data_IF_243327964405
#
_entry.id   IF_243327964405
#
_cell.length_a   1.000
_cell.length_b   1.000
_cell.length_c   1.000
_cell.angle_alpha   90.00
_cell.angle_beta   90.00
_cell.angle_gamma   90.00
#
_symmetry.space_group_name_H-M   'P 1'
#
loop_
_entity.id
_entity.type
_entity.pdbx_description
1 polymer ?
#
# COMPACT_ATOMS: atom_id res chain seq x y z
N UNK A 1 -16.29 6.46 10.16
CA UNK A 1 -16.73 7.65 9.30
C UNK A 1 -16.83 7.04 8.29
N UNK A 2 -18.23 7.15 7.55
CA UNK A 2 -18.32 6.81 5.79
C UNK A 2 -17.91 7.81 5.04
N UNK A 3 -17.70 7.36 3.66
CA UNK A 3 -17.08 8.46 3.00
C UNK A 3 -18.09 9.48 2.91
N UNK A 4 -17.42 10.64 3.59
CA UNK A 4 -18.65 11.58 3.77
C UNK A 4 -19.55 11.94 2.83
N UNK A 5 -21.00 11.86 2.40
CA UNK A 5 -21.92 12.57 1.56
C UNK A 5 -20.83 13.65 1.03
N UNK A 6 -21.40 13.61 -0.59
CA UNK A 6 -20.52 14.49 -0.94
C UNK A 6 -20.87 16.52 -0.47
N UNK A 7 -21.89 16.77 0.48
CA UNK A 7 -22.42 17.58 1.11
C UNK A 7 -22.64 17.76 2.55
N UNK A 8 -22.08 16.72 3.37
CA UNK A 8 -21.66 16.56 4.63
C UNK A 8 -21.86 17.61 5.51
N UNK A 9 -22.77 18.43 5.90
CA UNK A 9 -22.29 19.26 7.17
C UNK A 9 -21.23 19.24 8.14
N UNK A 10 -20.00 20.39 8.51
CA UNK A 10 -19.16 20.69 9.72
C UNK A 10 -20.22 19.85 11.24
N UNK A 11 -21.29 20.33 11.26
CA UNK A 11 -21.97 20.23 12.75
C UNK A 11 -22.48 18.42 12.60
N UNK A 12 -22.58 17.89 11.46
CA UNK A 12 -22.62 15.94 11.50
C UNK A 12 -21.12 15.49 11.37
N UNK A 13 -20.34 15.93 10.74
CA UNK A 13 -18.78 15.84 11.05
C UNK A 13 -18.21 15.86 12.38
N UNK A 14 -18.42 17.22 13.25
CA UNK A 14 -18.28 17.46 14.41
C UNK A 14 -18.54 16.63 15.52
N UNK A 15 -19.95 16.18 15.43
CA UNK A 15 -20.60 15.33 16.30
C UNK A 15 -19.83 13.68 15.71
N UNK A 16 -19.55 13.00 15.19
CA UNK A 16 -18.57 12.28 14.72
C UNK A 16 -17.22 11.88 14.92
N UNK A 17 -16.33 13.36 15.40
CA UNK A 17 -14.78 13.46 15.89
C UNK A 17 -14.84 12.81 17.11
N UNK A 18 -15.76 13.43 18.02
CA UNK A 18 -15.56 12.89 19.03
C UNK A 18 -16.42 11.78 19.60
N UNK A 19 -15.62 10.88 20.78
CA UNK A 19 -17.26 9.93 21.18
C UNK A 19 -17.99 10.37 22.73
N UNK A 20 -17.54 11.37 22.91
CA UNK A 20 -18.22 12.60 23.97
C UNK A 20 -19.19 13.26 23.98
N UNK A 21 -20.29 13.65 23.60
CA UNK A 21 -20.98 14.97 23.17
C UNK A 21 -20.30 16.08 23.85
N UNK A 22 -19.71 16.75 22.87
CA UNK A 22 -18.69 18.10 23.01
C UNK A 22 -20.12 19.08 23.33
N UNK A 23 -19.45 20.04 24.36
CA UNK A 23 -20.57 21.27 24.15
C UNK A 23 -20.68 22.35 23.52
N UNK A 24 -21.75 22.84 23.48
CA UNK A 24 -21.94 23.79 22.06
C UNK A 24 -21.05 24.89 21.61
N UNK A 25 -20.68 25.42 22.94
CA UNK A 25 -19.35 26.53 22.45
C UNK A 25 -18.01 25.75 22.22
N UNK A 26 -17.30 24.54 22.07
CA UNK A 26 -16.54 24.35 21.93
C UNK A 26 -17.02 24.32 20.16
N UNK A 27 -18.33 23.28 19.60
CA UNK A 27 -18.50 23.10 18.39
C UNK A 27 -18.53 24.61 18.11
N UNK A 28 -19.10 25.61 18.63
CA UNK A 28 -19.45 26.99 17.40
C UNK A 28 -17.29 27.39 17.33
N UNK A 29 -16.89 27.52 18.30
CA UNK A 29 -15.63 27.73 18.42
C UNK A 29 -14.72 27.20 17.17
N UNK A 30 -14.93 25.84 17.05
CA UNK A 30 -14.63 24.88 15.87
C UNK A 30 -15.12 25.42 14.22
N UNK A 31 -16.22 25.42 14.07
CA UNK A 31 -17.37 25.96 13.31
C UNK A 31 -16.35 27.58 12.96
N UNK A 32 -16.26 28.56 14.12
CA UNK A 32 -15.72 29.88 13.51
C UNK A 32 -14.09 29.55 13.08
N UNK A 33 -12.98 28.77 13.43
CA UNK A 33 -12.10 28.34 13.17
C UNK A 33 -11.92 27.71 11.37
N UNK A 34 -12.85 26.56 11.30
CA UNK A 34 -13.00 25.62 10.36
C UNK A 34 -13.62 26.76 8.63
N UNK A 35 -14.51 27.29 9.58
CA UNK A 35 -15.45 27.96 7.79
C UNK A 35 -15.10 29.64 7.91
N UNK A 36 -14.90 30.32 9.29
CA UNK A 36 -14.81 31.49 9.20
C UNK A 36 -13.69 32.13 8.77
N UNK A 37 -12.30 31.23 9.62
CA UNK A 37 -11.02 31.69 9.80
C UNK A 37 -10.07 30.96 8.48
N UNK A 38 -10.76 29.81 8.06
CA UNK A 38 -9.85 28.86 7.37
C UNK A 38 -10.84 29.26 6.12
N UNK A 39 -11.91 29.53 5.89
CA UNK A 39 -12.91 29.55 4.72
C UNK A 39 -13.00 28.43 3.79
N UNK A 40 -13.38 26.95 4.62
CA UNK A 40 -13.58 25.71 4.77
C UNK A 40 -15.12 25.59 4.52
N UNK A 41 -15.86 25.48 3.46
CA UNK A 41 -17.40 25.62 3.36
C UNK A 41 -18.23 24.40 3.89
N UNK A 42 -16.80 23.19 3.33
CA UNK A 42 -17.43 21.51 3.97
C UNK A 42 -16.36 21.04 4.75
N UNK A 43 -16.27 19.54 4.92
CA UNK A 43 -15.08 18.85 5.63
C UNK A 43 -14.07 18.44 4.52
N UNK A 44 -15.03 18.06 3.65
CA UNK A 44 -14.27 17.34 2.19
C UNK A 44 -12.99 18.83 1.46
N UNK A 45 -13.27 19.82 1.48
CA UNK A 45 -12.59 20.77 1.36
C UNK A 45 -11.53 21.15 2.16
N UNK A 46 -11.66 20.54 3.41
CA UNK A 46 -10.45 20.54 4.62
C UNK A 46 -9.25 19.02 4.49
N UNK A 47 -10.11 18.08 3.62
CA UNK A 47 -9.16 17.45 3.61
C UNK A 47 -8.19 17.49 3.48
N UNK A 48 -6.94 16.74 3.71
CA UNK A 48 -5.15 16.38 3.76
C UNK A 48 -4.69 17.72 4.19
N UNK A 49 -5.27 18.79 5.05
CA UNK A 49 -5.20 19.94 6.33
C UNK A 49 -3.96 18.79 7.23
N UNK A 50 -3.12 19.50 7.23
CA UNK A 50 -2.11 18.80 8.78
C UNK A 50 -2.31 20.13 9.78
N UNK A 51 -1.47 19.64 11.02
CA UNK A 51 -1.37 19.96 12.00
C UNK A 51 -0.88 21.63 11.84
N UNK A 52 0.38 21.17 10.94
CA UNK A 52 1.27 22.51 10.74
C UNK A 52 0.76 23.59 9.94
N UNK A 53 -0.18 23.43 8.94
CA UNK A 53 -0.95 24.36 8.07
C UNK A 53 -1.28 25.55 9.37
N UNK A 54 -1.80 25.17 9.95
CA UNK A 54 -2.84 26.42 10.91
C UNK A 54 -1.48 27.02 12.28
N UNK A 55 -1.56 27.90 11.72
CA UNK A 55 -1.06 29.00 12.98
C UNK A 55 -1.32 28.66 14.13
N UNK A 56 -0.18 29.10 15.65
CA UNK A 56 -0.90 28.80 16.56
C UNK A 56 -2.33 29.75 17.02
N UNK A 57 -1.92 31.00 16.55
CA UNK A 57 -2.72 32.31 16.53
C UNK A 57 -3.84 32.10 16.05
N UNK A 58 -4.12 31.71 15.26
CA UNK A 58 -5.32 31.07 14.42
C UNK A 58 -6.31 30.18 15.63
N UNK A 59 -5.66 29.21 16.19
CA UNK A 59 -6.51 28.40 17.00
C UNK A 59 -7.25 29.07 18.34
N UNK A 60 -8.31 28.15 18.55
CA UNK A 60 -9.13 29.14 19.80
C UNK A 60 -8.29 29.12 20.97
N UNK A 61 -8.62 30.01 21.79
CA UNK A 61 -7.64 30.43 22.88
C UNK A 61 -8.18 29.33 24.30
N UNK A 62 -9.36 29.11 24.05
CA UNK A 62 -9.74 27.74 25.23
C UNK A 62 -9.21 26.87 24.56
N UNK A 63 -8.89 25.94 25.84
CA UNK A 63 -8.09 24.79 25.73
C UNK A 63 -8.56 23.77 25.40
N UNK A 64 -10.02 23.29 26.02
CA UNK A 64 -10.67 22.27 25.23
C UNK A 64 -10.93 22.91 23.43
N UNK A 65 -11.33 23.91 23.01
CA UNK A 65 -11.93 24.15 21.69
C UNK A 65 -10.56 23.77 20.76
N UNK A 66 -9.47 24.21 21.40
CA UNK A 66 -7.95 24.08 21.03
C UNK A 66 -7.93 22.50 20.53
N UNK A 67 -8.01 21.66 21.33
CA UNK A 67 -8.03 20.37 21.70
C UNK A 67 -8.86 19.56 20.78
N UNK A 68 -10.14 20.06 20.68
CA UNK A 68 -11.07 19.59 19.63
C UNK A 68 -11.00 19.68 18.25
N UNK A 69 -10.30 21.11 17.90
CA UNK A 69 -9.92 21.47 16.48
C UNK A 69 -8.55 20.42 15.92
N UNK A 70 -8.06 20.11 16.87
CA UNK A 70 -6.70 19.48 16.61
C UNK A 70 -7.46 17.97 16.59
N UNK A 71 -8.04 17.63 17.02
CA UNK A 71 -8.82 16.01 16.79
C UNK A 71 -9.31 16.56 15.55
N UNK A 72 -10.15 17.68 15.47
CA UNK A 72 -10.95 17.69 13.66
C UNK A 72 -9.91 17.32 12.70
N UNK A 73 -8.76 17.90 12.78
CA UNK A 73 -7.09 18.13 12.12
C UNK A 73 -7.28 16.84 12.04
N UNK A 74 -7.01 15.93 12.74
CA UNK A 74 -6.54 14.50 12.94
C UNK A 74 -7.45 13.44 11.89
N UNK A 75 -8.68 13.67 12.11
CA UNK A 75 -9.33 13.21 11.96
C UNK A 75 -10.01 13.58 10.04
N UNK A 76 -9.71 14.25 9.78
CA UNK A 76 -9.65 14.74 8.10
C UNK A 76 -8.10 14.27 7.25
N UNK A 77 -7.63 14.38 8.27
CA UNK A 77 -6.16 13.73 7.56
C UNK A 77 -6.41 12.16 7.50
N UNK A 78 -6.64 11.29 8.41
CA UNK A 78 -7.46 9.98 8.65
C UNK A 78 -7.89 9.87 7.46
N UNK A 79 -9.26 10.71 7.12
CA UNK A 79 -10.15 10.64 5.50
C UNK A 79 -9.63 10.65 4.60
N UNK A 80 -8.28 11.65 4.31
CA UNK A 80 -8.04 12.01 2.98
C UNK A 80 -7.14 10.83 2.77
N UNK A 81 -6.08 10.11 3.90
CA UNK A 81 -5.66 8.89 3.51
C UNK A 81 -6.27 7.66 3.14
N UNK A 82 -7.53 7.75 4.03
CA UNK A 82 -8.73 6.33 3.16
C UNK A 82 -8.67 7.10 2.02
N UNK A 83 -9.33 8.17 1.63
CA UNK A 83 -9.57 8.20 0.42
C UNK A 83 -8.24 7.91 -0.61
N UNK A 84 -6.87 8.63 -0.72
CA UNK A 84 -6.22 8.13 -1.66
C UNK A 84 -5.73 6.62 -2.04
N UNK A 85 -6.00 5.86 -0.61
CA UNK A 85 -5.55 4.62 -0.55
C UNK A 85 -6.91 3.80 -1.89
N UNK A 86 -8.26 4.13 -1.77
CA UNK A 86 -9.45 4.04 -2.70
C UNK A 86 -8.71 4.54 -4.32
N UNK A 87 -8.07 5.44 -4.40
CA UNK A 87 -8.00 6.09 -5.69
C UNK A 87 -7.19 5.36 -6.35
N UNK A 88 -5.74 4.90 -5.80
CA UNK A 88 -5.05 4.66 -5.79
C UNK A 88 -4.83 3.22 -5.95
N UNK A 89 -6.14 2.60 -5.43
CA UNK A 89 -6.21 1.20 -6.08
C UNK A 89 -6.99 0.85 -7.32
N UNK A 90 -7.79 1.75 -7.39
CA UNK A 90 -8.37 2.04 -9.00
C UNK A 90 -7.45 2.36 -10.22
N UNK A 91 -5.83 2.82 -10.54
CA UNK A 91 -5.31 3.47 -11.01
C UNK A 91 -4.72 2.08 -11.36
N UNK A 92 -4.25 1.41 -10.48
CA UNK A 92 -3.31 0.26 -11.12
C UNK A 92 -3.66 -0.70 -11.66
N UNK A 93 -3.69 -0.61 -13.21
CA UNK A 93 -4.17 -1.65 -14.07
C UNK A 93 -2.87 -1.77 -14.96
N UNK A 94 -2.16 -1.68 -14.61
CA UNK A 94 -1.01 -1.55 -15.85
C UNK A 94 0.21 -1.92 -15.97
N UNK A 95 0.88 -1.97 -13.74
CA UNK A 95 2.33 -2.24 -14.09
C UNK A 95 2.58 -3.49 -13.61
N UNK A 96 3.49 -4.20 -13.63
CA UNK A 96 3.53 -5.75 -13.08
C UNK A 96 3.64 -5.55 -11.14
N UNK A 97 4.38 -4.36 -10.85
CA UNK A 97 5.32 -4.01 -9.82
C UNK A 97 4.88 -3.05 -8.98
N UNK A 98 3.78 -2.54 -9.03
CA UNK A 98 2.75 -1.54 -7.74
C UNK A 98 2.47 -2.11 -6.71
N UNK A 99 3.56 -2.04 -5.68
CA UNK A 99 3.65 -1.73 -4.37
C UNK A 99 2.96 -3.26 -3.39
N UNK A 100 3.67 -4.18 -3.24
CA UNK A 100 3.91 -5.03 -1.63
C UNK A 100 3.81 -4.70 -0.34
N UNK A 101 3.71 -2.99 -0.60
CA UNK A 101 4.33 -2.36 0.78
C UNK A 101 3.27 -1.97 1.75
N UNK A 102 1.83 -2.31 1.25
CA UNK A 102 0.73 -2.01 2.05
C UNK A 102 0.71 -3.29 3.14
N UNK A 103 1.41 -2.66 4.51
CA UNK A 103 1.40 -3.85 5.50
C UNK A 103 0.72 -3.18 6.77
N UNK A 104 -0.02 -1.88 6.79
CA UNK A 104 -0.06 -1.52 8.04
C UNK A 104 -2.21 -1.46 7.22
N UNK A 105 -2.68 -2.29 7.84
CA UNK A 105 -4.30 -2.18 7.01
C UNK A 105 -4.48 -2.29 6.07
N UNK A 106 -4.20 -3.02 4.88
CA UNK A 106 -5.48 -3.21 3.63
C UNK A 106 -6.69 -3.50 4.07
N UNK A 107 -6.70 -2.96 4.85
CA UNK A 107 -8.67 -2.78 4.87
C UNK A 107 -9.26 -2.40 4.04
N UNK A 108 -10.29 -3.11 3.09
CA UNK A 108 -10.82 -2.73 1.51
C UNK A 108 -11.34 -1.18 1.94
N UNK A 109 -11.23 -0.16 1.57
CA UNK A 109 -11.61 1.18 2.51
C UNK A 109 -13.20 1.24 2.59
N UNK A 110 -14.11 0.44 2.06
CA UNK A 110 -15.41 0.10 2.36
C UNK A 110 -15.82 -0.76 3.59
N UNK A 111 -14.48 -1.95 3.93
CA UNK A 111 -14.57 -2.25 4.96
C UNK A 111 -14.54 -1.37 6.42
N UNK A 112 -13.12 -0.70 5.92
CA UNK A 112 -12.74 0.37 7.39
C UNK A 112 -13.87 1.58 7.04
N UNK A 113 -14.69 1.92 6.31
CA UNK A 113 -15.69 3.36 6.69
C UNK A 113 -16.59 2.10 6.97
N UNK A 114 -17.17 0.79 6.74
CA UNK A 114 -18.18 0.32 7.17
C UNK A 114 -17.96 0.07 8.65
N UNK A 115 -16.74 -0.54 9.32
CA UNK A 115 -16.12 -0.77 10.28
C UNK A 115 -16.40 0.72 11.11
N UNK A 116 -16.37 2.23 10.92
CA UNK A 116 -16.07 2.90 11.62
C UNK A 116 -17.55 3.72 11.41
N UNK A 117 -18.50 3.21 10.56
CA UNK A 117 -19.66 4.50 10.24
C UNK A 117 -20.96 3.27 10.66
N UNK A 118 -20.54 1.77 11.27
CA UNK A 118 -21.34 1.66 12.16
C UNK A 118 -21.67 2.50 13.42
N UNK A 119 -22.76 2.66 13.64
CA UNK A 119 -22.99 3.67 14.17
C UNK A 119 -22.40 3.88 15.92
N UNK A 120 -21.43 4.52 16.08
CA UNK A 120 -21.10 4.30 17.61
C UNK A 120 -21.84 4.05 18.57
N UNK A 121 -22.61 3.00 18.81
CA UNK A 121 -23.35 2.39 19.82
C UNK A 121 -21.24 1.13 20.48
N UNK A 122 -20.57 1.42 20.70
CA UNK A 122 -19.99 0.28 21.29
C UNK A 122 -19.81 -0.93 21.62
N UNK A 123 -20.59 -1.50 21.00
CA UNK A 123 -20.76 -3.16 20.58
C UNK A 123 -19.60 -3.46 20.45
N UNK A 124 -18.24 -3.40 21.24
CA UNK A 124 -17.28 -4.47 21.14
C UNK A 124 -18.26 -5.64 20.89
N UNK A 125 -17.59 -6.39 19.59
CA UNK A 125 -17.90 -7.43 19.65
C UNK A 125 -18.10 -8.47 20.48
N UNK A 126 -19.12 -8.95 21.25
CA UNK A 126 -18.88 -10.11 22.43
C UNK A 126 -18.82 -11.25 21.64
N UNK A 127 -17.14 -11.36 22.01
CA UNK A 127 -16.23 -12.71 22.05
C UNK A 127 -16.55 -14.04 22.41
N UNK A 128 -17.08 -13.54 23.68
CA UNK A 128 -17.63 -14.74 24.16
C UNK A 128 -18.81 -15.36 23.82
N UNK A 129 -20.11 -14.78 23.45
CA UNK A 129 -21.36 -15.27 23.12
C UNK A 129 -21.10 -15.71 21.46
N UNK A 130 -19.88 -15.11 20.66
CA UNK A 130 -19.80 -15.58 19.59
C UNK A 130 -18.90 -17.04 19.49
N UNK A 131 -18.00 -17.24 20.81
CA UNK A 131 -17.63 -18.09 20.89
C UNK A 131 -18.53 -19.74 21.18
N UNK A 132 -19.42 -19.34 22.11
CA UNK A 132 -19.81 -19.90 22.52
C UNK A 132 -21.17 -20.59 22.00
N UNK A 133 -21.40 -19.48 20.59
CA UNK A 133 -22.89 -19.65 19.68
C UNK A 133 -21.38 -20.91 18.67
N UNK A 134 -20.55 -21.42 18.90
CA UNK A 134 -19.88 -22.25 18.07
C UNK A 134 -19.04 -23.25 18.83
N UNK A 135 -19.85 -23.07 19.92
CA UNK A 135 -18.95 -24.32 20.91
C UNK A 135 -17.99 -24.25 20.98
N UNK A 136 -17.37 -22.87 21.21
CA UNK A 136 -15.77 -22.71 21.39
C UNK A 136 -15.15 -22.23 22.96
N UNK A 137 -16.60 -21.80 23.34
CA UNK A 137 -16.28 -21.23 25.16
C UNK A 137 -15.09 -21.78 25.96
N UNK A 138 -14.36 -22.53 25.85
CA UNK A 138 -13.10 -23.38 26.49
C UNK A 138 -12.19 -22.79 26.05
N UNK A 139 -12.10 -22.36 24.69
CA UNK A 139 -10.78 -21.96 24.02
C UNK A 139 -9.73 -20.47 24.83
N UNK A 140 -8.63 -21.26 25.20
CA UNK A 140 -7.81 -20.39 25.97
C UNK A 140 -7.23 -19.27 25.27
N UNK A 141 -7.02 -18.00 26.22
CA UNK A 141 -6.65 -17.00 25.98
C UNK A 141 -5.75 -16.57 24.46
N UNK A 142 -4.56 -17.38 24.76
CA UNK A 142 -3.53 -17.57 23.38
C UNK A 142 -3.77 -17.96 22.10
N UNK A 143 -4.96 -18.47 22.09
CA UNK A 143 -5.66 -18.18 20.70
C UNK A 143 -6.38 -17.75 20.04
N UNK A 144 -6.98 -16.80 20.80
CA UNK A 144 -7.59 -15.39 20.65
C UNK A 144 -7.17 -14.38 20.18
N UNK A 145 -7.16 -13.64 18.96
CA UNK A 145 -6.73 -12.77 18.68
C UNK A 145 -7.28 -11.76 19.24
N UNK A 146 -6.52 -10.10 18.57
CA UNK A 146 -6.55 -8.87 19.55
C UNK A 146 -8.90 -8.39 19.30
N UNK A 147 -9.10 -7.28 19.75
CA UNK A 147 -10.54 -7.11 19.44
C UNK A 147 -10.79 -6.55 17.94
N UNK A 148 -9.85 -5.72 18.10
CA UNK A 148 -9.88 -5.50 16.69
C UNK A 148 -10.34 -6.43 15.46
N UNK A 149 -9.32 -7.53 15.24
CA UNK A 149 -9.55 -8.66 14.36
C UNK A 149 -11.50 -8.94 14.54
N UNK A 150 -12.04 -9.17 15.49
CA UNK A 150 -13.11 -9.61 15.81
C UNK A 150 -13.74 -8.73 15.28
N UNK A 151 -13.85 -7.05 15.48
CA UNK A 151 -14.42 -6.33 15.18
C UNK A 151 -14.66 -6.36 13.91
N UNK A 152 -13.50 -6.69 12.74
CA UNK A 152 -13.26 -6.39 11.20
C UNK A 152 -13.64 -7.65 10.67
N UNK A 153 -13.63 -8.70 11.05
CA UNK A 153 -14.55 -9.65 10.65
C UNK A 153 -15.81 -9.46 11.16
N UNK A 154 -16.83 -9.52 11.70
CA UNK A 154 -17.81 -8.90 12.09
C UNK A 154 -18.57 -7.90 10.98
N UNK A 155 -17.91 -6.72 11.47
CA UNK A 155 -18.20 -5.73 10.00
C UNK A 155 -18.75 -6.39 8.84
N UNK A 156 -17.72 -6.82 8.35
CA UNK A 156 -17.05 -7.55 6.98
C UNK A 156 -18.62 -8.63 6.81
N UNK A 157 -18.56 -9.58 7.65
CA UNK A 157 -19.77 -10.35 7.74
C UNK A 157 -20.98 -9.52 7.61
N UNK A 158 -21.32 -8.33 8.31
CA UNK A 158 -22.44 -7.86 8.06
C UNK A 158 -22.27 -6.89 6.74
N UNK A 159 -21.73 -6.31 6.22
CA UNK A 159 -21.58 -5.78 5.08
C UNK A 159 -21.60 -6.72 3.82
N UNK A 160 -21.31 -8.29 3.96
CA UNK A 160 -21.44 -8.51 2.78
C UNK A 160 -22.89 -9.91 2.69
N UNK A 161 -23.84 -9.47 4.04
CA UNK A 161 -24.79 -10.29 3.93
C UNK A 161 -25.33 -8.77 3.63
N UNK A 162 -25.36 -7.65 3.69
CA UNK A 162 -26.14 -5.92 3.36
C UNK A 162 -26.09 -6.30 1.61
N UNK A 163 -24.93 -6.61 0.91
CA UNK A 163 -24.63 -6.93 -0.42
C UNK A 163 -24.91 -8.18 -1.33
N UNK A 164 -25.39 -9.24 -0.51
CA UNK A 164 -25.82 -10.75 -0.99
C UNK A 164 -24.34 -10.79 -1.73
N UNK A 165 -22.95 -10.87 -0.89
CA UNK A 165 -21.93 -11.31 -1.13
C UNK A 165 -21.19 -12.54 -0.19
N UNK A 166 -20.77 -13.26 -0.70
CA UNK A 166 -19.36 -14.19 0.33
C UNK A 166 -18.88 -12.99 1.22
N UNK A 167 -18.94 -13.72 2.73
CA UNK A 167 -18.46 -12.82 3.69
C UNK A 167 -17.14 -13.49 3.61
N UNK A 168 -15.82 -12.74 3.48
CA UNK A 168 -14.60 -13.18 3.57
C UNK A 168 -13.72 -12.05 3.65
N UNK A 169 -12.71 -11.47 5.03
CA UNK A 169 -11.82 -10.59 5.03
C UNK A 169 -10.47 -11.23 5.10
N UNK A 170 -9.82 -10.16 4.31
CA UNK A 170 -8.09 -10.45 4.41
C UNK A 170 -7.73 -10.31 5.73
N UNK A 171 -7.13 -11.04 6.21
CA UNK A 171 -6.43 -10.42 7.46
C UNK A 171 -4.22 -11.11 7.57
N UNK A 172 -4.02 -9.71 7.62
CA UNK A 172 -2.46 -10.40 7.73
C UNK A 172 -2.03 -11.09 9.08
N UNK A 173 -1.52 -11.94 8.81
CA UNK A 173 -1.23 -13.34 9.87
C UNK A 173 0.10 -12.61 10.78
N UNK A 174 0.54 -11.88 9.56
CA UNK A 174 1.99 -10.87 10.57
C UNK A 174 1.73 -9.89 11.25
N UNK A 175 0.32 -9.35 11.14
CA UNK A 175 0.39 -8.29 12.28
C UNK A 175 0.56 -8.70 13.82
N UNK A 176 0.95 -7.71 14.48
CA UNK A 176 0.75 -7.78 15.57
C UNK A 176 -0.46 -8.12 16.35
N UNK A 177 -1.57 -8.16 15.92
CA UNK A 177 -3.30 -8.03 16.27
C UNK A 177 -3.01 -9.95 16.38
N UNK A 178 -2.89 -10.43 15.48
CA UNK A 178 -3.07 -11.88 15.28
C UNK A 178 -1.71 -12.75 16.04
N UNK A 179 -0.27 -12.27 15.89
CA UNK A 179 0.61 -12.81 16.46
C UNK A 179 0.54 -13.16 18.23
N UNK A 180 0.87 -14.30 18.07
CA UNK A 180 0.95 -14.99 19.63
C UNK A 180 1.96 -14.09 20.11
N UNK A 181 1.68 -13.91 21.61
CA UNK A 181 2.51 -13.27 22.58
C UNK A 181 3.99 -13.32 22.84
N UNK A 182 3.92 -14.79 22.53
CA UNK A 182 5.64 -15.37 22.86
C UNK A 182 6.13 -15.49 21.08
N UNK A 183 5.21 -14.67 19.84
CA UNK A 183 6.25 -14.86 18.88
C UNK A 183 6.68 -13.28 18.99
N UNK A 184 7.57 -12.51 19.29
CA UNK A 184 7.79 -11.07 19.31
C UNK A 184 7.39 -10.52 17.49
N UNK A 185 7.21 -9.55 17.16
CA UNK A 185 6.69 -8.91 16.16
C UNK A 185 8.25 -8.98 15.26
N UNK A 186 9.71 -8.24 15.65
CA UNK A 186 10.69 -8.63 15.29
C UNK A 186 10.95 -10.18 14.25
N UNK A 187 10.38 -10.79 15.33
CA UNK A 187 10.77 -12.31 15.24
C UNK A 187 10.09 -12.55 13.67
N UNK A 188 9.36 -11.91 13.10
CA UNK A 188 8.06 -11.80 11.74
C UNK A 188 8.58 -10.70 10.90
N UNK A 189 9.48 -11.11 10.28
CA UNK A 189 10.20 -9.61 9.39
C UNK A 189 10.77 -8.97 9.73
N UNK A 190 11.26 -7.85 8.75
CA UNK A 190 12.49 -6.82 9.16
C UNK A 190 14.15 -7.71 9.38
N UNK A 191 14.95 -6.88 8.61
CA UNK A 191 16.30 -7.15 8.98
C UNK A 191 16.26 -7.06 10.64
N UNK A 192 16.24 -7.67 11.31
CA UNK A 192 16.82 -7.85 12.57
C UNK A 192 18.23 -8.81 12.33
N UNK A 193 19.31 -7.40 11.65
CA UNK A 193 20.55 -8.48 11.64
C UNK A 193 21.34 -8.12 12.96
N UNK A 194 21.29 -9.21 13.76
CA UNK A 194 22.68 -9.18 15.36
C UNK A 194 23.65 -8.79 15.05
N UNK A 195 24.11 -9.06 13.76
CA UNK A 195 25.32 -8.27 13.61
C UNK A 195 25.10 -6.57 13.46
N UNK A 196 24.17 -6.20 13.06
CA UNK A 196 23.90 -4.64 13.19
C UNK A 196 23.76 -3.99 14.92
N UNK A 197 22.78 -5.25 15.42
CA UNK A 197 23.04 -5.11 16.98
C UNK A 197 24.31 -4.78 18.01
N UNK A 198 25.26 -5.79 17.25
CA UNK A 198 26.60 -5.91 17.73
C UNK A 198 27.54 -4.74 17.15
N UNK A 199 26.94 -4.14 15.90
CA UNK A 199 27.78 -3.23 15.06
C UNK A 199 27.19 -1.57 16.33
N UNK A 200 26.72 -1.59 17.24
CA UNK A 200 26.36 -0.94 18.19
C UNK A 200 27.85 -0.90 19.43
N UNK A 201 28.30 -1.66 18.95
CA UNK A 201 29.99 -1.53 19.95
C UNK A 201 30.55 -0.33 19.13
N UNK A 202 30.48 0.70 19.75
CA UNK A 202 31.25 1.74 20.12
C UNK A 202 32.12 2.52 19.39
N UNK A 203 31.51 2.93 17.65
CA UNK A 203 32.56 3.22 17.03
C UNK A 203 32.01 4.32 16.02
N UNK A 204 30.89 3.51 15.66
CA UNK A 204 30.11 4.58 14.18
C UNK A 204 29.10 5.57 15.05
N UNK A 205 29.50 6.51 15.23
CA UNK A 205 28.73 7.69 15.72
C UNK A 205 27.67 7.80 14.65
N UNK A 206 25.97 7.50 15.22
CA UNK A 206 25.28 7.89 14.49
C UNK A 206 24.67 9.97 13.99
N UNK A 207 25.83 10.19 13.69
CA UNK A 207 26.20 11.74 12.97
C UNK A 207 25.18 12.38 12.93
N UNK A 208 24.04 11.49 12.49
CA UNK A 208 22.59 12.51 12.14
C UNK A 208 21.55 12.02 12.25
N UNK A 209 19.97 12.41 12.78
CA UNK A 209 19.06 12.12 13.36
C UNK A 209 18.25 11.52 12.20
N UNK A 210 18.89 12.40 10.43
CA UNK A 210 18.27 11.61 9.58
C UNK A 210 18.76 10.26 9.40
N UNK A 211 19.73 9.62 9.85
CA UNK A 211 20.10 8.61 9.49
C UNK A 211 19.40 7.29 10.23
N UNK A 212 19.28 7.91 11.98
CA UNK A 212 18.01 7.35 12.88
C UNK A 212 17.06 6.86 12.24
N UNK A 213 16.05 8.07 11.67
CA UNK A 213 14.69 8.50 11.27
C UNK A 213 15.02 6.98 9.93
N UNK A 214 15.97 7.34 8.88
CA UNK A 214 15.74 6.20 7.79
C UNK A 214 15.79 4.64 8.37
N UNK A 215 16.77 4.79 9.27
CA UNK A 215 16.98 3.14 9.63
C UNK A 215 15.75 2.36 10.75
N UNK A 216 15.27 3.57 11.36
CA UNK A 216 13.56 3.31 12.12
C UNK A 216 12.75 3.34 10.77
N UNK A 217 12.69 3.66 9.73
CA UNK A 217 11.71 3.93 9.04
C UNK A 217 12.27 2.47 7.98
N UNK A 218 12.98 2.33 7.81
CA UNK A 218 13.58 0.97 7.06
C UNK A 218 13.04 -0.43 7.69
N UNK A 219 13.33 -0.64 8.93
CA UNK A 219 13.14 -1.30 10.16
C UNK A 219 11.78 -1.95 10.48
N UNK A 220 11.07 -0.59 10.28
CA UNK A 220 9.20 -0.44 10.35
C UNK A 220 8.57 -0.71 9.08
N UNK A 221 9.16 -0.31 7.76
CA UNK A 221 8.48 -0.51 6.47
C UNK A 221 8.63 -1.65 5.48
N UNK A 222 9.83 -2.76 6.29
CA UNK A 222 9.95 -3.67 5.73
C UNK A 222 8.83 -4.78 5.73
N UNK A 223 8.22 -5.79 5.07
CA UNK A 223 7.26 -6.51 4.76
C UNK A 223 7.45 -7.60 5.38
N UNK A 224 6.77 -7.91 6.65
CA UNK A 224 7.15 -9.06 7.48
C UNK A 224 6.85 -10.20 6.39
N UNK A 225 7.57 -10.95 7.07
CA UNK A 225 7.35 -12.50 6.66
C UNK A 225 7.81 -13.69 8.03
N UNK A 226 7.35 -14.50 7.63
CA UNK A 226 7.73 -15.52 8.44
C UNK A 226 8.88 -16.37 8.43
N UNK A 227 9.38 -16.97 9.60
CA UNK A 227 10.49 -17.37 8.90
C UNK A 227 10.94 -18.58 9.48
N UNK A 228 9.75 -19.55 9.41
CA UNK A 228 9.31 -20.61 10.21
C UNK A 228 7.68 -21.27 9.89
N UNK A 229 7.55 -22.47 9.34
CA UNK A 229 5.80 -22.56 9.42
C UNK A 229 5.12 -22.69 11.02
N UNK A 230 6.19 -23.25 11.91
CA UNK A 230 5.51 -23.16 13.25
C UNK A 230 4.51 -21.73 13.67
N UNK A 231 5.57 -20.54 13.06
CA UNK A 231 4.99 -19.53 13.47
C UNK A 231 4.29 -19.04 12.75
N UNK A 232 4.04 -19.46 11.45
CA UNK A 232 2.62 -18.76 10.56
C UNK A 232 1.45 -20.20 10.96
N UNK A 233 1.62 -21.16 11.35
CA UNK A 233 0.78 -22.57 12.00
C UNK A 233 0.25 -21.27 13.32
N UNK A 234 0.48 -20.98 14.38
CA UNK A 234 0.44 -20.96 15.46
C UNK A 234 -0.54 -19.19 15.24
N UNK A 235 0.10 -18.44 14.40
CA UNK A 235 -0.75 -17.17 13.49
C UNK A 235 -1.81 -17.74 12.79
N UNK A 236 -1.92 -18.74 12.31
CA UNK A 236 -3.13 -19.11 11.25
C UNK A 236 -4.28 -19.68 12.13
N UNK A 237 -3.79 -20.12 13.32
CA UNK A 237 -4.69 -20.86 14.17
C UNK A 237 -5.63 -20.03 14.86
N UNK A 238 -4.75 -18.93 15.06
CA UNK A 238 -5.66 -17.69 16.11
C UNK A 238 -6.16 -17.03 15.15
N UNK A 239 -6.11 -16.81 13.93
CA UNK A 239 -7.32 -16.03 13.21
C UNK A 239 -8.22 -17.09 12.94
N UNK A 240 -8.07 -18.45 12.14
CA UNK A 240 -8.82 -19.23 12.15
C UNK A 240 -9.88 -19.69 13.46
N UNK A 241 -9.52 -19.59 14.45
CA UNK A 241 -10.73 -19.36 15.23
C UNK A 241 -11.92 -18.16 15.12
N UNK A 242 -11.07 -17.34 14.80
CA UNK A 242 -11.96 -15.54 14.71
C UNK A 242 -12.78 -15.93 13.31
N UNK A 243 -12.05 -16.17 12.87
CA UNK A 243 -13.24 -16.61 11.07
C UNK A 243 -13.89 -17.45 11.12
N UNK A 244 -13.97 -18.86 12.02
CA UNK A 244 -14.98 -19.95 12.16
C UNK A 244 -16.10 -18.97 13.25
N UNK A 245 -15.56 -18.81 14.02
CA UNK A 245 -16.62 -17.65 15.20
C UNK A 245 -17.84 -17.05 14.50
N UNK A 246 -16.50 -15.94 13.88
CA UNK A 246 -17.55 -15.26 12.81
C UNK A 246 -18.33 -15.63 11.67
N UNK A 247 -17.90 -17.10 11.46
CA UNK A 247 -18.98 -17.46 10.38
C UNK A 247 -18.56 -17.15 8.95
N UNK A 248 -17.13 -16.84 8.57
CA UNK A 248 -16.56 -16.82 7.26
C UNK A 248 -16.10 -17.81 6.99
N UNK A 249 -15.54 -18.82 7.95
CA UNK A 249 -15.18 -20.20 7.78
C UNK A 249 -15.61 -21.11 8.62
N UNK A 250 -15.65 -22.59 8.02
CA UNK A 250 -15.87 -23.60 8.49
C UNK A 250 -14.95 -24.66 9.26
N UNK A 251 -14.23 -25.44 10.31
CA UNK A 251 -13.61 -25.91 10.85
C UNK A 251 -13.09 -26.93 9.34
N UNK A 252 -13.97 -27.49 8.68
CA UNK A 252 -13.56 -28.31 7.61
C UNK A 252 -12.85 -27.55 6.73
N UNK A 253 -13.02 -26.20 6.67
CA UNK A 253 -12.14 -25.05 5.55
C UNK A 253 -10.99 -24.69 6.06
N UNK A 254 -10.86 -24.88 7.46
CA UNK A 254 -9.45 -24.63 8.43
C UNK A 254 -8.87 -25.46 8.08
N UNK A 255 -9.27 -27.09 8.40
CA UNK A 255 -8.71 -28.15 8.37
C UNK A 255 -7.68 -28.48 7.11
N UNK A 256 -8.72 -27.85 5.63
CA UNK A 256 -8.54 -28.44 4.47
C UNK A 256 -7.06 -27.56 3.97
N UNK A 257 -8.09 -25.97 4.47
CA UNK A 257 -6.36 -25.39 4.28
C UNK A 257 -4.85 -25.74 5.14
N UNK A 258 -5.19 -25.54 5.88
CA UNK A 258 -4.05 -25.93 6.67
C UNK A 258 -3.31 -27.58 6.03
N UNK A 259 -3.98 -28.57 5.52
CA UNK A 259 -3.33 -29.54 5.10
C UNK A 259 -2.54 -28.97 3.42
N UNK A 260 -3.30 -28.35 2.83
CA UNK A 260 -2.80 -28.00 1.76
C UNK A 260 -1.54 -27.32 1.60
N UNK A 261 -1.64 -26.27 2.51
CA UNK A 261 -0.26 -25.65 3.23
C UNK A 261 0.90 -26.46 4.01
N UNK A 262 0.66 -27.44 4.78
CA UNK A 262 1.72 -28.59 5.44
C UNK A 262 2.22 -29.36 4.24
N UNK A 263 1.25 -29.82 3.16
CA UNK A 263 2.06 -30.64 2.14
C UNK A 263 2.69 -29.83 1.66
N UNK A 264 2.14 -28.58 0.97
CA UNK A 264 3.49 -27.94 0.11
C UNK A 264 4.40 -27.87 1.13
N UNK A 265 4.41 -27.24 1.67
CA UNK A 265 5.89 -26.91 2.74
C UNK A 265 6.57 -28.63 3.48
N UNK A 266 5.61 -29.22 3.05
CA UNK A 266 6.98 -30.47 2.77
C UNK A 266 7.47 -31.19 1.42
N UNK A 267 6.31 -30.23 0.40
CA UNK A 267 7.64 -30.80 -1.01
C UNK A 267 8.21 -30.14 -1.35
N UNK A 268 8.79 -28.71 -0.45
CA UNK A 268 9.47 -27.89 -0.46
C UNK A 268 10.92 -28.42 0.41
N UNK A 269 10.58 -29.17 1.62
CA UNK A 269 11.65 -29.85 2.34
C UNK A 269 11.91 -31.12 1.75
N UNK A 270 11.70 -32.08 0.99
CA UNK A 270 12.25 -33.02 0.30
C UNK A 270 12.89 -32.54 -1.02
N UNK A 271 12.76 -31.27 -1.28
CA UNK A 271 13.71 -30.46 -2.03
C UNK A 271 14.88 -29.91 -1.65
N UNK A 272 15.23 -29.92 -0.08
CA UNK A 272 15.67 -29.06 0.69
C UNK A 272 15.76 -27.42 1.16
N UNK A 273 14.40 -27.01 0.22
CA UNK A 273 13.84 -26.13 0.63
C UNK A 273 13.51 -25.58 1.60
N UNK A 274 13.28 -24.44 2.08
CA UNK A 274 12.71 -23.64 3.26
C UNK A 274 11.00 -23.68 3.20
N UNK A 275 10.35 -23.81 4.00
CA UNK A 275 8.72 -23.65 4.18
C UNK A 275 8.07 -22.38 3.46
N UNK A 276 8.62 -21.51 2.83
CA UNK A 276 8.34 -20.19 2.69
C UNK A 276 7.39 -19.73 0.99
N UNK A 277 7.84 -21.22 0.62
CA UNK A 277 6.61 -21.23 -0.91
C UNK A 277 5.35 -21.61 -0.59
N UNK A 278 4.84 -22.58 0.71
CA UNK A 278 3.90 -22.50 1.05
C UNK A 278 3.36 -21.29 2.27
N UNK A 279 4.09 -20.74 2.67
CA UNK A 279 3.67 -19.61 3.80
C UNK A 279 3.69 -18.32 2.61
N UNK A 280 4.22 -17.87 1.76
CA UNK A 280 3.65 -17.29 0.20
C UNK A 280 2.41 -17.60 -0.30
N UNK A 281 2.74 -18.67 -0.46
CA UNK A 281 1.00 -19.09 -1.47
C UNK A 281 0.00 -18.85 -0.26
N UNK A 282 -0.32 -19.28 0.92
CA UNK A 282 -1.09 -18.82 2.02
C UNK A 282 -1.95 -17.32 1.72
N UNK A 283 -0.45 -16.52 1.85
CA UNK A 283 -1.07 -15.08 1.95
C UNK A 283 -1.36 -14.93 0.74
N UNK A 284 -0.91 -15.19 -0.62
CA UNK A 284 -1.47 -14.78 -1.67
C UNK A 284 -2.65 -15.28 -2.45
N UNK A 285 -2.91 -16.65 -1.56
CA UNK A 285 -4.44 -17.35 -1.94
C UNK A 285 -5.53 -16.33 -1.29
N UNK A 286 -5.21 -15.85 0.29
CA UNK A 286 -6.46 -15.66 1.09
C UNK A 286 -6.66 -14.28 0.34
N UNK A 287 -5.68 -13.29 -0.12
CA UNK A 287 -5.71 -12.20 -0.65
C UNK A 287 -6.23 -12.03 -2.18
N UNK A 288 -6.35 -13.30 -3.13
CA UNK A 288 -6.82 -12.95 -4.16
C UNK A 288 -8.49 -13.66 -3.91
N UNK A 289 -8.77 -15.14 -2.88
CA UNK A 289 -9.95 -14.56 -2.23
C UNK A 289 -11.26 -13.22 -1.96
N UNK A 290 -10.37 -12.62 -1.13
CA UNK A 290 -10.70 -11.47 -0.16
C UNK A 290 -11.21 -10.41 -1.61
N UNK A 291 -10.05 -10.58 -2.86
CA UNK A 291 -10.55 -9.75 -3.73
C UNK A 291 -12.05 -9.73 -4.35
N UNK A 292 -11.64 -12.15 -4.53
CA UNK A 292 -12.85 -12.32 -5.39
C UNK A 292 -14.17 -11.97 -4.79
N UNK A 293 -14.28 -11.37 -3.38
CA UNK A 293 -15.46 -11.88 -2.50
C UNK A 293 -15.63 -10.78 -2.54
N UNK A 294 -14.83 -9.44 -2.13
CA UNK A 294 -15.32 -8.00 -2.53
C UNK A 294 -16.23 -7.52 -3.92
N UNK A 295 -15.58 -8.31 -4.77
CA UNK A 295 -15.72 -8.21 -6.45
C UNK A 295 -17.14 -9.09 -6.53
N UNK A 296 -18.05 -9.77 -5.73
CA UNK A 296 -19.03 -10.47 -5.77
C UNK A 296 -18.98 -11.60 -7.12
N UNK A 297 -17.94 -12.25 -7.50
CA UNK A 297 -17.77 -13.23 -8.07
C UNK A 297 -18.40 -14.45 -7.48
N UNK A 298 -19.50 -14.80 -8.73
CA UNK A 298 -20.05 -16.00 -8.42
C UNK A 298 -19.77 -17.50 -8.49
N UNK A 299 -18.64 -17.27 -8.75
CA UNK A 299 -17.60 -18.43 -9.57
C UNK A 299 -17.05 -18.83 -7.18
N UNK A 300 -16.90 -17.90 -6.93
CA UNK A 300 -16.20 -18.02 -5.74
C UNK A 300 -17.00 -19.31 -5.02
N UNK A 301 -15.97 -20.10 -4.42
CA UNK A 301 -16.60 -21.27 -3.66
C UNK A 301 -15.37 -21.23 -2.36
N UNK A 302 -15.27 -20.76 -1.28
CA UNK A 302 -14.31 -21.03 -0.26
C UNK A 302 -14.22 -22.33 0.07
N UNK A 303 -15.06 -22.94 -0.10
CA UNK A 303 -15.34 -24.73 0.46
C UNK A 303 -14.34 -25.51 -0.71
N UNK A 304 -14.26 -25.04 -1.99
CA UNK A 304 -13.61 -25.73 -2.97
C UNK A 304 -12.29 -25.37 -2.75
N UNK A 305 -11.89 -23.94 -2.93
CA UNK A 305 -11.05 -22.86 -3.44
C UNK A 305 -10.01 -23.42 -2.20
N UNK A 306 -10.53 -23.38 -0.93
CA UNK A 306 -9.60 -23.90 0.13
C UNK A 306 -8.99 -24.92 -0.03
N UNK A 307 -9.49 -26.32 -0.64
CA UNK A 307 -9.40 -27.48 -0.60
C UNK A 307 -8.68 -27.67 -1.62
N UNK A 308 -8.00 -27.05 -2.96
CA UNK A 308 -7.55 -27.11 -4.01
C UNK A 308 -6.69 -26.16 -3.93
N UNK A 309 -4.94 -26.99 -4.22
CA UNK A 309 -4.03 -25.84 -4.85
C UNK A 309 -4.38 -25.13 -6.18
N UNK A 310 -4.27 -24.24 -6.47
CA UNK A 310 -4.18 -23.38 -7.63
C UNK A 310 -3.01 -23.15 -7.76
N UNK A 311 -2.89 -24.22 -8.98
CA UNK A 311 -1.43 -24.12 -9.62
C UNK A 311 -0.61 -22.82 -10.55
N UNK A 312 -2.12 -22.44 -10.99
CA UNK A 312 -1.24 -21.23 -11.46
C UNK A 312 -0.82 -19.84 -10.38
N UNK A 313 -1.91 -19.69 -9.45
CA UNK A 313 -1.19 -19.15 -8.22
C UNK A 313 -0.17 -19.26 -8.00
N UNK A 314 0.65 -21.06 -7.48
CA UNK A 314 1.60 -21.86 -6.86
C UNK A 314 2.72 -21.37 -8.64
N UNK A 315 2.87 -21.09 -8.96
CA UNK A 315 3.72 -20.54 -10.42
C UNK A 315 4.18 -18.88 -10.20
N UNK A 316 2.60 -17.83 -9.85
CA UNK A 316 3.35 -17.08 -9.49
C UNK A 316 4.23 -16.76 -8.12
N UNK A 317 3.92 -17.54 -7.04
CA UNK A 317 4.73 -18.23 -5.99
C UNK A 317 5.70 -18.32 -5.98
N UNK A 318 6.27 -18.78 -7.21
CA UNK A 318 7.97 -19.34 -7.29
C UNK A 318 8.47 -18.38 -8.10
N UNK A 319 7.74 -17.45 -9.04
CA UNK A 319 8.24 -16.62 -9.43
C UNK A 319 8.80 -15.50 -8.70
N UNK A 320 7.73 -15.06 -7.87
CA UNK A 320 8.05 -14.00 -6.97
C UNK A 320 8.74 -14.09 -5.53
N UNK A 321 9.01 -15.59 -5.20
CA UNK A 321 9.70 -16.01 -3.61
C UNK A 321 11.01 -15.20 -3.83
N UNK A 322 11.72 -15.17 -4.43
CA UNK A 322 13.50 -14.88 -4.33
C UNK A 322 13.26 -13.02 -4.15
N UNK A 323 11.92 -12.21 -4.90
CA UNK A 323 12.08 -11.10 -4.41
C UNK A 323 11.58 -10.73 -3.12
N UNK A 324 10.67 -11.11 -2.93
CA UNK A 324 9.97 -11.29 -1.47
C UNK A 324 10.88 -11.27 -0.14
N UNK A 325 11.67 -12.67 -0.27
CA UNK A 325 12.48 -13.39 0.89
C UNK A 325 13.80 -12.42 0.76
N UNK A 326 14.17 -11.63 -0.26
CA UNK A 326 15.27 -10.46 -0.15
C UNK A 326 14.57 -9.40 0.89
N UNK A 327 13.29 -8.32 -0.14
CA UNK A 327 13.18 -7.69 0.63
C UNK A 327 12.38 -7.83 2.27
N UNK A 328 12.36 -9.39 2.97
CA UNK A 328 12.06 -9.44 4.07
C UNK A 328 13.10 -10.00 4.55
N UNK A 329 14.55 -9.93 4.18
CA UNK A 329 15.85 -9.78 4.62
C UNK A 329 16.16 -11.62 4.75
N UNK A 330 15.33 -12.29 4.22
CA UNK A 330 15.36 -13.64 4.98
C UNK A 330 16.87 -14.51 3.90
N UNK A 331 16.55 -14.23 2.49
CA UNK A 331 17.71 -14.97 1.72
C UNK A 331 19.37 -14.77 1.86
N UNK A 332 19.67 -13.68 2.86
CA UNK A 332 20.83 -13.92 2.86
C UNK A 332 22.26 -14.84 2.94
N UNK A 333 21.81 -15.67 4.20
CA UNK A 333 22.65 -16.29 5.01
C UNK A 333 22.89 -17.65 4.60
N UNK A 334 22.10 -18.44 3.19
CA UNK A 334 22.85 -19.54 3.18
C UNK A 334 23.72 -19.68 1.46
N UNK A 335 23.88 -18.45 0.66
CA UNK A 335 24.28 -18.07 -0.05
C UNK A 335 25.91 -18.25 0.36
N UNK A 336 26.48 -17.74 1.78
CA UNK A 336 27.67 -16.88 1.89
C UNK A 336 28.25 -18.47 2.85
N UNK A 337 27.26 -19.39 3.56
CA UNK A 337 27.97 -20.54 3.79
C UNK A 337 28.41 -21.73 3.28
N UNK A 338 28.48 -21.92 1.64
CA UNK A 338 28.97 -23.08 0.90
C UNK A 338 30.36 -22.68 -0.19
N UNK A 339 30.96 -21.36 0.50
CA UNK A 339 32.37 -21.80 0.19
C UNK A 339 33.01 -22.94 1.36
N UNK A 340 32.85 -24.06 1.06
CA UNK A 340 33.46 -24.75 1.71
C UNK A 340 35.28 -24.94 0.53
N UNK A 341 35.96 -23.85 1.72
CA UNK A 341 37.29 -24.13 1.73
C UNK A 341 37.59 -25.64 2.16
N UNK A 342 38.17 -26.31 0.47
CA UNK A 342 39.14 -26.90 0.07
C UNK A 342 40.46 -26.56 0.90
N UNK A 343 40.83 -27.66 1.62
CA UNK A 343 42.12 -27.27 2.85
C UNK A 343 43.32 -27.31 1.47
N UNK A 344 43.79 -26.47 1.32
CA UNK A 344 45.02 -26.02 0.58
C UNK A 344 45.75 -25.29 2.21
N UNK A 345 46.85 -25.88 2.49
CA UNK A 345 48.00 -25.27 3.39
C UNK A 345 48.48 -24.59 3.50
N UNK A 346 48.62 -23.36 4.63
CA UNK A 346 49.38 -22.72 4.83
C UNK A 346 50.18 -21.29 4.54
N UNK A 347 49.87 -20.46 5.09
CA UNK A 347 50.19 -19.17 5.07
C UNK A 347 49.76 -18.00 5.74
N UNK A 348 50.29 -17.41 7.27
CA UNK A 348 49.81 -16.21 7.76
C UNK A 348 49.60 -14.93 6.68
N UNK A 349 49.07 -13.90 7.29
CA UNK A 349 49.13 -12.70 7.06
C UNK A 349 48.28 -12.34 5.55
N UNK A 350 46.90 -12.16 5.80
CA UNK A 350 46.41 -10.78 5.27
C UNK A 350 45.00 -10.56 5.71
N UNK A 351 44.60 -9.73 6.50
CA UNK A 351 43.44 -9.10 7.06
C UNK A 351 43.13 -8.07 5.74
N UNK A 352 42.32 -8.01 4.48
CA UNK A 352 41.78 -6.93 3.63
C UNK A 352 41.34 -8.24 2.73
N UNK A 353 39.91 -7.97 2.42
CA UNK A 353 39.35 -9.07 1.53
C UNK A 353 37.95 -8.97 1.49
N UNK A 354 37.48 -8.26 2.47
CA UNK A 354 35.86 -8.55 2.71
C UNK A 354 34.66 -7.41 1.81
N UNK A 355 36.00 -6.10 1.79
CA UNK A 355 35.02 -5.09 1.12
C UNK A 355 34.41 -5.27 -0.56
N UNK A 356 34.81 -6.03 -0.74
CA UNK A 356 35.70 -6.28 -2.33
C UNK A 356 33.96 -6.41 -3.35
N UNK A 357 33.06 -7.26 -2.49
CA UNK A 357 31.84 -8.32 -2.69
C UNK A 357 30.88 -7.51 -2.27
N UNK A 358 31.06 -6.81 -1.29
CA UNK A 358 29.66 -5.75 -1.02
C UNK A 358 29.46 -4.58 -1.58
N UNK A 359 30.63 -3.98 -2.39
CA UNK A 359 30.47 -2.89 -3.38
C UNK A 359 30.17 -3.92 -4.62
N UNK A 360 30.39 -4.66 -5.09
CA UNK A 360 29.65 -5.26 -6.49
C UNK A 360 27.68 -5.24 -6.08
N UNK A 361 27.45 -5.83 -4.76
CA UNK A 361 26.15 -5.72 -4.78
C UNK A 361 25.33 -4.79 -5.03
N UNK A 362 26.39 -3.93 -3.67
CA UNK A 362 25.54 -2.57 -4.07
C UNK A 362 25.53 -1.57 -5.18
N UNK A 363 26.30 -1.58 -6.02
CA UNK A 363 26.92 -1.01 -7.28
C UNK A 363 25.76 -1.82 -8.26
N UNK A 364 25.55 -3.24 -8.03
CA UNK A 364 24.47 -3.72 -9.22
C UNK A 364 22.78 -3.11 -8.63
N UNK A 365 22.51 -3.09 -7.46
CA UNK A 365 21.56 -2.49 -6.71
C UNK A 365 21.16 -0.90 -7.48
N UNK A 366 22.16 -0.24 -7.60
CA UNK A 366 22.62 1.61 -7.87
C UNK A 366 22.28 1.33 -9.36
N UNK A 367 22.61 0.15 -10.42
CA UNK A 367 22.29 0.22 -11.02
C UNK A 367 20.99 -0.49 -12.05
N UNK A 368 20.44 -1.22 -11.25
CA UNK A 368 19.00 -1.72 -11.40
C UNK A 368 17.96 -0.53 -11.16
N UNK A 369 18.21 0.58 -9.68
CA UNK A 369 17.37 1.37 -9.18
C UNK A 369 17.69 2.89 -10.54
N UNK A 370 18.53 2.78 -11.12
CA UNK A 370 18.67 3.71 -11.92
C UNK A 370 17.87 3.56 -13.50
N UNK A 371 18.01 2.06 -13.81
CA UNK A 371 17.49 1.97 -15.10
C UNK A 371 15.82 1.63 -14.53
N UNK A 372 14.87 1.40 -13.26
CA UNK A 372 14.01 1.51 -13.07
C UNK A 372 13.31 3.47 -13.24
N UNK A 373 14.13 4.04 -12.84
CA UNK A 373 14.22 5.64 -13.03
C UNK A 373 14.34 6.17 -13.98
N UNK A 374 14.82 5.48 -14.91
CA UNK A 374 14.86 5.70 -16.54
C UNK A 374 13.49 5.41 -17.02
N UNK A 375 12.65 3.87 -16.96
CA UNK A 375 11.84 3.55 -17.05
C UNK A 375 10.44 4.39 -16.28
N UNK A 376 10.27 4.47 -15.44
CA UNK A 376 9.39 5.56 -14.46
C UNK A 376 9.49 6.49 -15.52
N UNK A 377 10.82 7.88 -15.32
CA UNK A 377 10.52 8.43 -16.53
C UNK A 377 10.13 8.53 -17.72
N UNK A 378 10.32 7.34 -18.73
CA UNK A 378 9.94 7.03 -19.70
C UNK A 378 7.83 6.82 -19.47
N UNK A 379 7.99 6.60 -18.83
CA UNK A 379 6.19 5.86 -18.49
C UNK A 379 5.54 7.08 -18.43
N UNK A 380 6.12 8.01 -17.56
CA UNK A 380 5.82 9.24 -17.53
C UNK A 380 5.37 10.57 -18.12
N UNK A 381 6.46 10.14 -19.53
CA UNK A 381 6.49 10.87 -20.73
C UNK A 381 5.33 10.60 -21.44
N UNK A 382 5.46 9.34 -21.91
CA UNK A 382 4.74 8.62 -22.83
C UNK A 382 2.90 8.93 -21.87
N UNK A 383 2.53 9.22 -20.38
CA UNK A 383 1.34 9.69 -20.23
C UNK A 383 1.29 10.58 -20.38
N UNK A 384 1.84 11.78 -20.43
CA UNK A 384 2.18 13.62 -20.19
C UNK A 384 1.71 13.66 -21.94
N UNK A 385 2.29 12.39 -23.10
CA UNK A 385 2.39 13.22 -24.19
C UNK A 385 0.81 12.49 -25.08
N UNK A 386 0.39 11.40 -23.91
CA UNK A 386 -0.79 10.77 -24.05
C UNK A 386 -2.09 11.74 -23.62
N UNK A 387 -2.11 12.65 -22.90
CA UNK A 387 -3.35 13.39 -22.00
C UNK A 387 -2.76 14.71 -23.09
N UNK A 388 -1.47 15.10 -23.34
CA UNK A 388 -1.61 16.01 -24.74
C UNK A 388 -2.37 15.78 -26.00
N UNK A 389 -2.25 14.64 -26.50
CA UNK A 389 -3.63 14.57 -27.34
C UNK A 389 -4.80 13.95 -27.11
N UNK A 390 -5.02 13.77 -26.09
CA UNK A 390 -5.95 13.60 -25.58
C UNK A 390 -6.92 15.44 -25.61
N UNK A 391 -6.21 16.11 -24.84
CA UNK A 391 -6.56 17.32 -25.12
C UNK A 391 -6.71 18.25 -26.69
N UNK A 392 -5.52 17.98 -27.10
CA UNK A 392 -5.34 18.27 -28.68
C UNK A 392 -7.11 17.83 -29.75
N UNK A 393 -7.35 16.15 -29.38
CA UNK A 393 -8.25 15.90 -30.58
C UNK A 393 -9.83 16.46 -29.54
N UNK A 394 -9.54 16.55 -28.32
CA UNK A 394 -10.79 17.21 -27.63
C UNK A 394 -11.11 19.08 -28.22
N UNK A 395 -9.57 19.43 -28.09
CA UNK A 395 -9.89 20.83 -28.67
C UNK A 395 -10.60 20.93 -30.36
N UNK A 396 -10.19 19.96 -31.04
CA UNK A 396 -10.09 19.62 -32.21
C UNK A 396 -12.21 19.22 -32.41
N UNK A 397 -12.51 18.30 -31.26
CA UNK A 397 -13.96 17.97 -31.38
C UNK A 397 -14.64 19.20 -31.08
N UNK A 398 -14.01 20.23 -30.35
CA UNK A 398 -14.86 21.30 -29.38
C UNK A 398 -14.89 22.44 -30.47
N UNK A 399 -14.70 22.06 -31.82
CA UNK A 399 -15.03 22.57 -33.03
C UNK A 399 -15.44 24.43 -32.62
N UNK A 400 -14.54 25.26 -32.14
CA UNK A 400 -14.78 26.66 -32.75
C UNK A 400 -14.64 26.72 -33.19
N UNK A 401 -15.43 26.84 -34.29
CA UNK A 401 -16.07 27.16 -35.78
C UNK A 401 -15.50 28.83 -35.87
N UNK A 402 -14.56 28.86 -36.69
CA UNK A 402 -14.55 30.39 -36.74
C UNK A 402 -15.84 31.76 -36.80
N UNK A 403 -15.72 32.44 -36.42
CA UNK A 403 -16.86 33.07 -36.53
C UNK A 403 -16.41 33.90 -38.00
N UNK A 404 -17.95 34.31 -39.03
CA UNK A 404 -17.81 34.86 -40.17
C UNK A 404 -17.63 36.01 -40.15
N UNK A 405 -16.18 35.76 -41.35
CA UNK A 405 -15.48 36.70 -41.78
C UNK A 405 -16.47 38.59 -42.15
N UNK A 406 -15.92 39.32 -40.77
CA UNK A 406 -15.87 41.09 -41.14
C UNK A 406 -15.23 41.46 -42.42
N UNK A 407 -15.68 42.54 -43.21
CA UNK A 407 -15.93 42.61 -44.25
C UNK A 407 -14.04 43.91 -43.99
N UNK A 408 -13.20 43.79 -45.50
CA UNK A 408 -12.01 43.97 -45.40
C UNK A 408 -11.91 45.62 -44.58
N UNK A 409 -11.53 45.39 -44.15
CA UNK A 409 -10.72 47.07 -44.01
C UNK A 409 -9.41 46.91 -43.95
N UNK A 410 -8.95 48.20 -44.69
CA UNK A 410 -7.42 48.49 -45.09
C UNK A 410 -6.65 48.84 -43.98
N UNK A 411 -5.40 48.37 -44.08
CA UNK A 411 -4.07 48.85 -43.17
C UNK A 411 -4.40 49.40 -41.69
N UNK A 412 -3.64 48.02 -41.45
CA UNK A 412 -2.10 48.42 -40.52
C UNK A 412 -1.03 47.72 -40.25
N UNK A 413 -0.08 48.14 -40.84
CA UNK A 413 1.30 47.20 -41.16
C UNK A 413 1.63 47.06 -39.63
N UNK A 414 2.06 45.23 -39.66
CA UNK A 414 2.46 44.07 -39.09
C UNK A 414 3.19 45.00 -38.77
N UNK A 415 3.47 44.79 -36.74
CA UNK A 415 4.10 45.80 -36.05
C UNK A 415 5.63 44.27 -35.86
N UNK A 416 6.71 45.46 -35.82
CA UNK A 416 8.19 44.32 -36.09
C UNK A 416 8.20 42.90 -35.18
N UNK A 417 7.28 43.37 -33.88
CA UNK A 417 7.31 41.72 -32.85
C UNK A 417 6.86 40.63 -34.27
N UNK A 418 5.33 40.80 -34.92
CA UNK A 418 4.98 40.23 -35.49
C UNK A 418 5.39 39.53 -36.93
N UNK A 419 6.31 40.40 -37.47
CA UNK A 419 7.33 40.43 -38.61
C UNK A 419 8.47 39.00 -37.95
N UNK A 420 9.09 39.55 -37.05
CA UNK A 420 10.05 38.26 -36.19
C UNK A 420 9.76 37.30 -36.13
N UNK A 421 8.17 37.09 -35.74
CA UNK A 421 7.55 35.97 -35.38
C UNK A 421 7.39 35.21 -36.41
N UNK A 422 6.80 35.90 -37.73
CA UNK A 422 6.77 35.35 -38.54
C UNK A 422 8.23 34.45 -39.61
N UNK A 423 8.81 35.34 -39.56
CA UNK A 423 10.58 35.00 -39.82
C UNK A 423 10.98 33.42 -38.74
N UNK A 424 10.53 33.88 -37.60
CA UNK A 424 10.65 32.76 -36.93
C UNK A 424 10.71 31.35 -36.94
N UNK A 425 8.99 31.44 -37.48
CA UNK A 425 8.54 30.34 -37.48
C UNK A 425 8.49 29.32 -39.58
N UNK A 426 8.90 30.41 -39.99
CA UNK A 426 9.63 29.97 -41.51
C UNK A 426 11.12 29.48 -41.65
N UNK A 427 11.62 30.29 -40.33
CA UNK A 427 12.82 29.29 -40.52
C UNK A 427 13.05 27.99 -39.47
N UNK A 428 12.13 27.81 -39.16
CA UNK A 428 11.79 26.36 -38.39
C UNK A 428 10.98 25.38 -38.75
N UNK A 429 10.39 26.05 -40.31
CA UNK A 429 9.26 25.06 -41.41
C UNK A 429 10.80 24.57 -42.08
N UNK A 430 11.71 25.48 -42.64
CA UNK A 430 12.92 25.38 -43.42
C UNK A 430 13.62 24.38 -42.86
N UNK A 431 14.07 24.51 -41.51
CA UNK A 431 15.09 23.19 -40.95
C UNK A 431 14.14 22.13 -40.83
N UNK A 432 13.03 21.95 -40.69
CA UNK A 432 12.40 20.81 -40.65
C UNK A 432 12.32 20.24 -42.24
N UNK A 433 12.42 20.88 -42.90
CA UNK A 433 12.34 20.42 -44.61
C UNK A 433 13.33 19.68 -45.11
N UNK A 434 14.69 20.92 -44.68
CA UNK A 434 16.06 20.40 -44.85
C UNK A 434 16.35 18.77 -44.12
N UNK A 435 16.04 19.02 -43.06
CA UNK A 435 15.53 17.47 -41.83
C UNK A 435 15.39 16.25 -43.15
N UNK A 436 14.34 16.78 -43.50
CA UNK A 436 13.31 15.39 -44.19
C UNK A 436 14.41 15.14 -45.32
N UNK A 437 14.53 16.10 -45.76
CA UNK A 437 15.38 16.13 -47.67
C UNK A 437 16.94 14.70 -47.29
N UNK A 438 17.32 15.18 -45.56
CA UNK A 438 18.25 14.87 -45.93
C UNK A 438 18.26 13.02 -45.19
N UNK A 439 17.12 13.00 -44.57
CA UNK A 439 16.67 11.73 -44.05
C UNK A 439 16.50 10.25 -45.33
N UNK A 440 15.51 11.05 -46.33
CA UNK A 440 15.44 10.84 -47.34
C UNK A 440 16.55 10.15 -48.09
N UNK A 441 17.71 10.96 -48.47
CA UNK A 441 18.92 10.58 -48.80
C UNK A 441 19.41 9.76 -48.41
N UNK A 442 19.35 9.41 -47.32
CA UNK A 442 20.34 8.20 -46.54
C UNK A 442 20.08 6.85 -46.73
N UNK A 443 18.34 6.63 -47.32
CA UNK A 443 18.29 5.48 -47.77
C UNK A 443 18.02 4.80 -49.22
N UNK A 444 18.89 5.63 -49.89
CA UNK A 444 19.21 4.99 -50.93
C UNK A 444 20.88 4.63 -51.39
N UNK A 445 22.05 4.31 -50.46
CA UNK A 445 22.93 3.23 -50.54
C UNK A 445 22.81 2.20 -50.04
N UNK A 446 22.41 1.41 -51.14
CA UNK A 446 22.50 -0.22 -51.09
C UNK A 446 23.77 -0.69 -51.15
N UNK A 447 24.21 -1.00 -50.05
CA UNK A 447 25.79 -2.01 -49.95
C UNK A 447 25.51 -3.32 -50.78
#
# INVERSE_FOLDING_TARGET
>A
MESLPANASWDLFFSNVDSVPVSQAVKTSAEVLFMDKLGFASPQEAEGMVEGDILPEQLPASLPAKAFCRRVIRSLEVLHHAKRFKTGALMSVGSPSASLNAHTFSMNAATAAAAMASPSKANDVDVQALLEKKDMKTMSFHLMPEQCVWNELMAEVELAATQGRVAFSYIDLTSKDILPVWIPVDAVGGRFSLDEGNNLEGEQSISTLNQLSRALKTATDAPRFFRSLHQWQASFLRFAMAAVASGQWTWAMVLGHNDVIMQLAEAERVKSRGPYVAILYDELARRQMSRRASKKDPSLDLAKDLLILDKELLEVVYQRLSTVLQAAGVAQDRLASTGVNSSNSGGAASSSGYDRNNESIMAQQMAAADTMARQASQASKALMQQQQSMMEKANRMMGVQAPPEAPKGKGKGKTNKEQKKDKFFEQVRAKSEAKKKGAEGWKGQKW
#
